data_IF_861021842955
#
_entry.id   IF_861021842955
#
_cell.length_a   1.000
_cell.length_b   1.000
_cell.length_c   1.000
_cell.angle_alpha   90.00
_cell.angle_beta   90.00
_cell.angle_gamma   90.00
#
_symmetry.space_group_name_H-M   'P 1'
#
loop_
_entity.id
_entity.type
_entity.pdbx_description
1 polymer ?
#
# COMPACT_ATOMS: atom_id res chain seq x y z
N UNK A 1 5.35 16.63 -26.89
CA UNK A 1 6.05 15.47 -26.53
C UNK A 1 6.21 15.84 -25.23
N UNK A 2 5.58 14.69 -24.44
CA UNK A 2 5.72 14.73 -22.76
C UNK A 2 7.49 14.35 -22.43
N UNK A 3 7.06 14.88 -21.39
CA UNK A 3 8.76 15.09 -21.01
C UNK A 3 8.93 13.57 -20.15
N UNK A 4 10.32 12.66 -20.27
CA UNK A 4 10.30 11.65 -19.87
C UNK A 4 10.30 11.49 -18.52
N UNK A 5 9.71 10.98 -17.52
CA UNK A 5 9.64 10.56 -16.58
C UNK A 5 10.88 9.69 -15.50
N UNK A 6 11.65 10.03 -15.06
CA UNK A 6 13.02 10.16 -14.21
C UNK A 6 12.30 8.83 -13.58
N UNK A 7 13.62 7.87 -13.26
CA UNK A 7 13.24 6.75 -12.64
C UNK A 7 12.49 7.10 -10.84
N UNK A 8 13.09 8.62 -10.14
CA UNK A 8 12.77 8.78 -8.87
C UNK A 8 11.54 9.37 -8.97
N UNK A 9 10.73 9.79 -10.59
CA UNK A 9 9.53 10.48 -10.30
C UNK A 9 8.67 8.86 -10.65
N UNK A 10 9.12 7.86 -11.62
CA UNK A 10 8.35 6.74 -11.51
C UNK A 10 7.87 5.87 -10.30
N UNK A 11 9.55 5.57 -9.53
CA UNK A 11 9.05 5.28 -8.13
C UNK A 11 8.23 5.94 -7.23
N UNK A 12 7.95 7.25 -7.25
CA UNK A 12 7.18 8.16 -6.69
C UNK A 12 5.87 7.76 -6.97
N UNK A 13 5.36 7.84 -8.30
CA UNK A 13 4.26 8.28 -8.96
C UNK A 13 3.57 6.08 -8.58
N UNK A 14 4.67 5.59 -8.71
CA UNK A 14 4.01 4.12 -8.71
C UNK A 14 3.55 3.75 -7.00
N UNK A 15 3.82 4.27 -6.19
CA UNK A 15 3.90 4.19 -4.81
C UNK A 15 2.56 5.24 -4.48
N UNK A 16 2.56 6.50 -5.09
CA UNK A 16 1.39 7.02 -4.99
C UNK A 16 0.16 6.79 -5.31
N UNK A 17 0.08 5.71 -6.74
CA UNK A 17 -0.52 5.72 -7.68
C UNK A 17 -1.61 4.28 -6.55
N UNK A 18 -0.61 3.47 -6.11
CA UNK A 18 -1.36 2.27 -5.31
C UNK A 18 -2.09 3.00 -3.82
N UNK A 19 -1.48 3.90 -3.22
CA UNK A 19 -2.16 4.11 -2.34
C UNK A 19 -3.27 5.20 -2.38
N UNK A 20 -3.18 5.99 -3.69
CA UNK A 20 -4.87 6.32 -3.78
C UNK A 20 -5.59 5.47 -4.17
N UNK A 21 -5.02 4.31 -5.51
CA UNK A 21 -5.87 3.26 -5.75
C UNK A 21 -6.93 2.45 -4.76
N UNK A 22 -5.79 2.18 -3.77
CA UNK A 22 -6.35 1.42 -2.48
C UNK A 22 -7.09 2.11 -1.86
N UNK A 23 -6.92 3.11 -1.62
CA UNK A 23 -8.07 4.07 -0.54
C UNK A 23 -9.39 4.10 -1.55
N UNK A 24 -9.74 3.99 -2.62
CA UNK A 24 -11.24 3.91 -3.70
C UNK A 24 -11.44 2.64 -3.50
N UNK A 25 -10.55 1.48 -3.20
CA UNK A 25 -10.88 0.16 -3.73
C UNK A 25 -12.04 -0.16 -2.76
N UNK A 26 -13.24 -0.97 -3.37
CA UNK A 26 -14.55 -1.33 -2.83
C UNK A 26 -13.61 -2.91 -1.72
N UNK A 27 -14.63 -2.58 -0.37
CA UNK A 27 -14.14 -3.24 -0.20
C UNK A 27 -14.57 -5.08 -0.33
N UNK A 28 -15.33 -5.71 -0.94
CA UNK A 28 -15.18 -6.83 -1.54
C UNK A 28 -14.42 -6.96 -2.23
N UNK A 29 -13.39 -6.28 -2.78
CA UNK A 29 -12.33 -6.38 -3.80
C UNK A 29 -10.88 -6.99 -2.72
N UNK A 30 -11.20 -6.25 -1.08
CA UNK A 30 -9.66 -6.30 -0.22
C UNK A 30 -10.43 -8.45 0.48
N UNK A 31 -8.83 -8.88 0.56
CA UNK A 31 -8.52 -10.24 1.08
C UNK A 31 -9.12 -10.01 3.11
N UNK A 32 -9.63 -11.05 3.59
CA UNK A 32 -9.98 -11.16 4.71
C UNK A 32 -8.68 -10.34 5.86
N UNK A 33 -9.44 -9.13 6.41
CA UNK A 33 -8.42 -8.49 6.89
C UNK A 33 -7.21 -7.61 6.48
N UNK A 34 -7.87 -7.51 5.12
CA UNK A 34 -6.75 -5.87 4.63
C UNK A 34 -7.72 -5.07 4.38
N UNK A 35 -6.53 -4.12 4.27
CA UNK A 35 -7.14 -2.61 4.23
C UNK A 35 -6.11 -2.06 3.33
N UNK A 36 -6.62 -0.65 3.02
CA UNK A 36 -5.80 0.06 2.16
C UNK A 36 -4.47 0.37 2.69
N UNK A 37 -3.63 0.00 3.90
CA UNK A 37 -2.51 0.38 4.29
C UNK A 37 -2.09 -0.98 3.92
N UNK A 38 -2.44 -1.90 4.74
CA UNK A 38 -1.99 -2.97 3.82
C UNK A 38 -1.23 -3.12 2.35
N UNK A 39 -2.32 -2.68 1.79
CA UNK A 39 -1.92 -3.02 0.12
C UNK A 39 -0.95 -1.56 0.01
N UNK A 40 -0.94 -0.68 0.36
CA UNK A 40 0.31 0.77 -0.04
C UNK A 40 1.17 0.11 1.23
N UNK A 41 1.45 -0.39 2.42
CA UNK A 41 2.42 -1.39 2.64
C UNK A 41 3.21 -2.16 1.86
N UNK A 42 2.62 -3.46 1.18
CA UNK A 42 3.14 -4.21 -0.10
C UNK A 42 3.74 -3.56 -1.02
N UNK A 43 3.06 -2.47 -1.42
CA UNK A 43 3.49 -1.92 -2.37
C UNK A 43 5.21 -0.95 -1.85
N UNK A 44 5.29 -0.51 -0.96
CA UNK A 44 6.20 0.39 0.04
C UNK A 44 7.37 -0.83 -0.78
N UNK A 45 6.83 -2.09 0.77
CA UNK A 45 8.26 -3.20 0.71
C UNK A 45 8.49 -3.38 -0.35
N UNK A 46 8.19 -3.88 -1.93
CA UNK A 46 8.10 -4.24 -2.74
C UNK A 46 9.37 -3.26 -4.01
N UNK A 47 9.19 -1.80 -3.37
CA UNK A 47 9.71 -0.76 -3.73
C UNK A 47 11.25 -0.54 -2.92
N UNK A 48 11.13 -1.11 -1.98
CA UNK A 48 12.24 -1.23 -0.83
C UNK A 48 13.17 -2.40 -1.32
N UNK A 49 12.67 -3.35 -1.12
CA UNK A 49 13.18 -5.10 -1.62
C UNK A 49 13.74 -5.48 -3.21
N UNK A 50 13.29 -4.78 -4.25
CA UNK A 50 13.56 -4.64 -5.00
C UNK A 50 14.46 -3.44 -5.90
N UNK A 51 15.62 -3.76 -7.18
CA UNK A 51 16.24 -2.95 -7.68
C UNK A 51 15.44 -2.38 -8.98
N UNK A 52 14.44 -2.95 -9.52
CA UNK A 52 14.05 -3.01 -10.85
C UNK A 52 12.59 -3.09 -10.72
N UNK A 53 11.92 -2.55 -11.42
CA UNK A 53 10.31 -2.36 -11.19
C UNK A 53 10.06 -3.20 -12.60
N UNK A 54 8.91 -4.31 -11.96
CA UNK A 54 8.47 -4.97 -13.17
C UNK A 54 6.45 -5.28 -12.79
N UNK A 55 5.97 -4.69 -13.74
CA UNK A 55 4.56 -4.31 -13.46
C UNK A 55 4.04 -5.84 -12.66
N UNK A 56 3.96 -7.00 -13.52
CA UNK A 56 3.48 -8.39 -13.08
C UNK A 56 3.94 -8.21 -11.72
N UNK A 57 4.95 -8.83 -11.35
CA UNK A 57 5.71 -8.97 -10.26
C UNK A 57 5.63 -7.96 -9.06
N UNK A 58 5.23 -6.78 -9.51
CA UNK A 58 4.49 -5.68 -8.68
C UNK A 58 3.08 -6.15 -8.26
N UNK A 59 2.06 -5.97 -8.97
CA UNK A 59 0.38 -6.58 -8.75
C UNK A 59 0.80 -7.90 -7.83
N UNK A 60 1.60 -8.59 -8.28
CA UNK A 60 1.59 -9.87 -7.45
C UNK A 60 1.55 -10.22 -5.94
N UNK A 61 3.20 -8.73 -5.62
CA UNK A 61 3.10 -8.68 -4.50
C UNK A 61 2.29 -8.49 -3.45
N UNK A 62 1.57 -6.92 -4.24
CA UNK A 62 0.59 -6.09 -3.48
C UNK A 62 -0.88 -7.14 -3.57
N UNK A 63 -0.99 -7.90 -4.27
CA UNK A 63 -2.49 -8.71 -4.27
C UNK A 63 -2.38 -9.85 -3.99
N UNK A 64 -2.63 -9.91 -2.75
CA UNK A 64 -2.26 -11.76 -1.83
C UNK A 64 -3.62 -12.21 -1.62
N UNK A 65 -4.11 -12.85 -2.15
CA UNK A 65 -5.38 -13.51 -1.50
C UNK A 65 -5.40 -15.09 -2.42
N UNK A 66 -6.09 -15.38 -1.52
CA UNK A 66 -6.36 -17.15 -1.87
C UNK A 66 -7.60 -17.46 -2.34
N UNK A 67 -8.76 -16.19 -2.17
CA UNK A 67 -9.98 -16.29 -3.12
C UNK A 67 -9.33 -15.97 -4.76
N UNK A 68 -9.62 -16.61 -5.52
CA UNK A 68 -8.59 -16.74 -6.70
C UNK A 68 -9.66 -15.39 -7.77
N UNK A 69 -10.89 -15.51 -7.66
CA UNK A 69 -11.88 -14.51 -8.42
C UNK A 69 -11.86 -13.01 -7.79
N UNK A 70 -11.61 -12.61 -6.08
CA UNK A 70 -11.33 -11.56 -5.58
C UNK A 70 -9.88 -11.32 -6.36
N UNK A 71 -8.83 -12.36 -5.82
CA UNK A 71 -7.57 -12.08 -6.57
C UNK A 71 -7.56 -11.51 -7.95
N UNK A 72 -8.43 -12.06 -8.94
CA UNK A 72 -8.43 -11.81 -10.07
C UNK A 72 -9.03 -10.30 -10.45
N UNK A 73 -10.31 -9.89 -9.38
CA UNK A 73 -10.46 -8.42 -9.80
C UNK A 73 -9.97 -6.88 -9.29
N UNK A 74 -9.05 -7.92 -8.03
CA UNK A 74 -8.37 -6.67 -7.17
C UNK A 74 -6.97 -6.52 -8.15
N UNK A 75 -6.26 -7.61 -8.86
CA UNK A 75 -5.23 -8.07 -9.88
C UNK A 75 -5.72 -6.65 -11.58
N UNK A 76 -7.05 -7.25 -11.69
CA UNK A 76 -7.39 -6.05 -12.97
C UNK A 76 -7.40 -4.47 -12.66
N UNK A 77 -8.20 -4.62 -11.56
CA UNK A 77 -8.31 -3.19 -10.96
C UNK A 77 -6.92 -2.34 -10.74
N UNK A 78 -6.21 -3.27 -10.03
CA UNK A 78 -4.58 -2.31 -9.82
C UNK A 78 -3.71 -2.34 -10.90
N UNK A 79 -4.56 -3.58 -12.37
CA UNK A 79 -3.35 -3.22 -13.54
C UNK A 79 -3.87 -1.98 -14.33
N UNK A 80 -5.17 -1.77 -14.16
CA UNK A 80 -6.25 -0.50 -15.07
C UNK A 80 -5.41 0.96 -14.32
N UNK A 81 -5.69 0.87 -12.62
CA UNK A 81 -4.74 2.15 -12.11
C UNK A 81 -3.71 2.48 -12.29
N UNK A 82 -2.69 1.50 -12.73
CA UNK A 82 -1.66 1.87 -13.23
C UNK A 82 -1.10 1.78 -14.63
N UNK A 83 -1.92 1.30 -15.58
CA UNK A 83 -1.83 1.55 -16.63
C UNK A 83 -2.47 3.18 -17.07
N UNK A 84 -3.32 3.72 -16.36
CA UNK A 84 -3.91 5.33 -16.43
C UNK A 84 -3.05 6.18 -15.52
N UNK A 85 -2.10 5.89 -15.10
CA UNK A 85 -0.92 6.49 -14.43
C UNK A 85 0.40 6.40 -15.38
N UNK A 86 0.20 5.53 -15.95
CA UNK A 86 1.42 5.37 -17.48
C UNK A 86 2.39 5.00 -16.83
N UNK A 87 2.56 3.73 -16.08
CA UNK A 87 3.21 3.11 -14.94
C UNK A 87 3.28 1.54 -15.58
N UNK A 88 2.65 0.91 -15.75
CA UNK A 88 2.37 -0.50 -16.59
C UNK A 88 2.77 -0.58 -17.69
N UNK A 89 3.93 -1.51 -17.81
CA UNK A 89 4.25 -1.72 -19.25
C UNK A 89 5.74 -1.20 -19.09
N UNK A 90 6.60 -0.05 -18.08
CA UNK A 90 7.53 0.65 -18.11
C UNK A 90 8.27 -0.24 -17.43
N UNK A 91 9.74 -0.58 -17.60
CA UNK A 91 10.73 -1.26 -16.66
C UNK A 91 11.89 -0.01 -16.69
N UNK A 92 11.89 -0.13 -14.92
CA UNK A 92 12.50 0.92 -14.39
C UNK A 92 13.13 0.70 -13.60
N UNK A 93 14.59 1.10 -13.46
CA UNK A 93 15.52 1.07 -11.78
C UNK A 93 14.95 1.94 -10.76
N UNK A 94 14.43 0.73 -9.96
CA UNK A 94 13.99 1.98 -8.15
C UNK A 94 14.83 2.58 -8.02
N UNK A 95 14.07 3.44 -7.39
CA UNK A 95 15.26 4.43 -6.53
C UNK A 95 14.01 4.55 -5.12
N UNK A 96 14.90 3.72 -4.19
CA UNK A 96 14.00 4.03 -2.56
C UNK A 96 14.11 4.81 -2.20
N UNK A 97 15.54 5.74 -2.28
CA UNK A 97 15.26 6.87 -1.48
C UNK A 97 14.78 8.40 -1.98
N UNK A 98 14.07 7.57 -2.94
CA UNK A 98 12.78 9.03 -3.43
C UNK A 98 11.56 8.96 -2.82
N UNK A 99 11.74 7.46 -1.71
CA UNK A 99 10.17 7.84 -1.91
C UNK A 99 10.19 8.32 0.01
N UNK A 100 9.67 9.87 0.02
CA UNK A 100 9.41 10.39 0.96
C UNK A 100 9.02 9.63 2.42
N UNK A 101 9.24 10.53 3.40
CA UNK A 101 8.70 10.21 4.74
C UNK A 101 7.24 10.44 4.94
N UNK A 102 6.60 11.14 3.90
CA UNK A 102 5.41 11.82 3.78
C UNK A 102 4.48 10.35 2.94
N UNK A 103 5.04 10.17 2.44
CA UNK A 103 4.49 8.91 1.60
C UNK A 103 4.73 7.69 2.18
N UNK A 104 5.68 7.29 2.98
CA UNK A 104 6.25 6.13 3.97
C UNK A 104 5.09 5.93 4.60
N UNK A 105 4.86 6.92 5.61
CA UNK A 105 4.00 6.85 6.53
C UNK A 105 2.24 6.48 6.26
N UNK A 106 1.93 5.34 7.43
CA UNK A 106 0.53 4.96 7.26
C UNK A 106 0.12 5.68 8.20
N UNK A 107 -1.49 5.90 8.15
CA UNK A 107 -2.85 6.58 9.39
C UNK A 107 -3.43 5.79 9.30
N UNK A 108 -3.71 5.97 10.35
CA UNK A 108 -5.19 5.67 10.84
C UNK A 108 -5.86 6.61 11.56
N UNK A 109 -6.90 7.07 11.66
CA UNK A 109 -8.03 7.95 12.01
C UNK A 109 -9.26 7.28 12.30
N UNK A 110 -9.97 7.32 14.09
CA UNK A 110 -10.99 6.84 14.30
C UNK A 110 -11.88 7.84 14.44
N UNK A 111 -13.27 7.75 14.57
CA UNK A 111 -14.21 8.59 14.53
C UNK A 111 -14.11 9.43 15.73
N UNK A 112 -13.75 8.92 16.57
CA UNK A 112 -13.16 9.64 18.17
C UNK A 112 -12.05 10.69 17.58
N UNK A 113 -11.90 11.02 16.84
CA UNK A 113 -10.07 11.71 16.18
C UNK A 113 -8.88 11.02 16.81
N UNK A 114 -8.99 10.10 17.57
CA UNK A 114 -7.21 9.61 17.68
C UNK A 114 -6.53 8.95 16.91
N UNK A 115 -5.23 9.79 16.55
CA UNK A 115 -4.64 9.35 14.74
C UNK A 115 -3.68 8.42 15.12
N UNK A 116 -3.29 7.81 14.71
CA UNK A 116 -1.68 6.91 14.82
C UNK A 116 -1.39 6.65 13.60
N UNK A 117 -0.09 7.50 13.61
CA UNK A 117 0.87 7.68 12.19
C UNK A 117 2.09 6.40 12.97
N UNK A 118 2.56 5.70 11.92
CA UNK A 118 3.72 5.15 11.64
C UNK A 118 3.92 4.54 10.21
N UNK A 119 5.75 3.97 10.44
CA UNK A 119 6.03 4.00 8.96
C UNK A 119 6.46 2.88 8.72
N UNK A 120 6.14 2.32 7.70
CA UNK A 120 6.56 0.65 7.41
C UNK A 120 4.92 0.70 7.69
N UNK A 121 5.39 -1.15 6.87
CA UNK A 121 3.98 -2.17 6.49
C UNK A 121 3.55 -2.68 8.57
N UNK A 122 2.25 -2.78 8.24
CA UNK A 122 1.71 -3.08 9.92
C UNK A 122 2.38 -4.55 10.33
N UNK A 123 2.50 -5.22 9.88
CA UNK A 123 3.65 -5.78 10.71
C UNK A 123 4.75 -5.81 11.30
N UNK A 124 5.93 -4.63 10.32
CA UNK A 124 6.80 -4.63 11.14
C UNK A 124 7.12 -3.12 11.95
N UNK A 125 5.50 -2.54 11.94
CA UNK A 125 5.06 -1.51 13.30
C UNK A 125 4.46 -2.46 14.52
N UNK A 126 4.12 -3.75 14.10
CA UNK A 126 3.30 -4.53 15.35
C UNK A 126 1.87 -3.89 15.54
N UNK A 127 1.49 -3.59 14.65
CA UNK A 127 0.16 -3.27 14.82
C UNK A 127 -0.86 -4.37 14.06
N UNK A 128 -1.97 -4.27 14.54
CA UNK A 128 -3.07 -5.71 14.04
C UNK A 128 -4.55 -4.94 14.66
N UNK A 129 -5.18 -5.05 13.42
CA UNK A 129 -6.74 -3.99 13.11
C UNK A 129 -7.40 -5.43 13.75
N UNK A 130 -8.50 -5.65 13.98
CA UNK A 130 -9.42 -6.45 14.04
C UNK A 130 -10.93 -5.78 13.95
N UNK A 131 -11.55 -6.35 12.69
CA UNK A 131 -13.33 -5.58 13.00
C UNK A 131 -14.04 -6.21 13.72
N UNK A 132 -15.33 -5.73 14.37
CA UNK A 132 -16.07 -6.46 15.47
C UNK A 132 -17.56 -6.36 14.65
N UNK A 133 -17.93 -7.86 15.48
CA UNK A 133 -19.53 -7.81 14.50
C UNK A 133 -20.56 -6.75 14.50
N UNK A 134 -20.25 -6.09 15.49
CA UNK A 134 -21.00 -4.54 15.83
C UNK A 134 -20.66 -3.76 15.04
N UNK A 135 -19.85 -3.65 14.49
CA UNK A 135 -18.85 -2.67 13.19
C UNK A 135 -17.91 -2.00 13.78
N UNK A 136 -17.74 -2.44 15.16
CA UNK A 136 -16.39 -1.74 15.32
C UNK A 136 -15.22 -2.46 15.40
N UNK A 137 -14.22 -1.54 15.80
CA UNK A 137 -12.93 -2.03 15.47
C UNK A 137 -11.68 -2.00 16.51
N UNK A 138 -11.35 -3.19 17.42
CA UNK A 138 -9.96 -3.42 18.10
C UNK A 138 -9.15 -2.90 17.41
N UNK A 139 -7.83 -2.20 17.78
CA UNK A 139 -6.68 -1.88 17.20
C UNK A 139 -5.41 -2.02 18.28
N UNK A 140 -4.63 -3.10 18.18
CA UNK A 140 -3.76 -3.27 19.25
C UNK A 140 -1.85 -3.07 18.34
N UNK A 141 -1.37 -2.49 19.66
CA UNK A 141 -0.39 -2.08 19.01
C UNK A 141 0.71 -2.47 20.02
N UNK A 142 2.01 -3.53 19.51
CA UNK A 142 2.71 -4.02 20.65
C UNK A 142 4.14 -3.15 20.80
N UNK A 143 4.72 -2.87 21.79
CA UNK A 143 5.70 -1.64 21.52
C UNK A 143 6.51 -2.37 23.09
N UNK A 144 7.78 -2.41 22.79
CA UNK A 144 8.95 -2.73 24.40
C UNK A 144 9.15 -1.14 25.34
N UNK A 145 8.66 -0.33 24.88
CA UNK A 145 8.54 0.82 25.64
C UNK A 145 7.46 1.67 25.18
N UNK A 146 6.69 2.26 25.60
CA UNK A 146 5.79 3.32 25.71
C UNK A 146 6.42 4.84 26.81
N UNK A 147 6.34 5.60 25.86
CA UNK A 147 6.85 7.37 26.71
C UNK A 147 5.71 8.38 26.12
N UNK A 148 5.38 8.50 27.14
CA UNK A 148 4.28 10.24 27.32
C UNK A 148 5.40 11.28 26.88
N UNK A 149 4.87 11.81 26.08
CA UNK A 149 5.69 13.12 25.28
C UNK A 149 4.74 14.52 25.89
#
# INVERSE_FOLDING_TARGET
MEPRLTNTTLTQKTHRAVRRWAKKLPLEFLADGEDANTLSGRSLNYLLDNITFDTDRFIETVIRDSDPERRQRATASLRHSLIEEGIAGQSFTIMPKAITLKDRKQVYLTEEGVTIYYEGPADAANIEVKSLEDGSSTITIKTSKLTIR
#
